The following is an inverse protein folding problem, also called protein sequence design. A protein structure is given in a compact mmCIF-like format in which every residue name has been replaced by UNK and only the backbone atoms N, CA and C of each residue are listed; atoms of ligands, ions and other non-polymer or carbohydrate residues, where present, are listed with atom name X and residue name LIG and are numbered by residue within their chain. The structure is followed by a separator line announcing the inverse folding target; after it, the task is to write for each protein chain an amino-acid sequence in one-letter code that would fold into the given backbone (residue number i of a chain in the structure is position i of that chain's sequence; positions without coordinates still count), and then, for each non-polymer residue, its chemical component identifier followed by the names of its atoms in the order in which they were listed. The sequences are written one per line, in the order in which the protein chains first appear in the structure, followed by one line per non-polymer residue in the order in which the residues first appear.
data_IF_916198839793
#
_entry.id   IF_916198839793
#
_cell.length_a   1.000
_cell.length_b   1.000
_cell.length_c   1.000
_cell.angle_alpha   90.00
_cell.angle_beta   90.00
_cell.angle_gamma   90.00
#
_symmetry.space_group_name_H-M   'P 1'
#
loop_
_entity.id
_entity.type
_entity.pdbx_description
1 polymer ?
#
# COMPACT_ATOMS: atom_id res chain seq x y z
N UNK A 1 -34.43 4.51 -9.97
CA UNK A 1 -34.21 2.74 -9.73
C UNK A 1 -32.80 2.36 -10.22
N UNK A 2 -31.99 3.08 -11.30
CA UNK A 2 -30.13 2.81 -11.65
C UNK A 2 -29.38 2.85 -10.61
N UNK A 3 -30.11 4.32 -10.37
CA UNK A 3 -29.10 4.77 -8.60
C UNK A 3 -29.42 3.74 -7.51
N UNK A 4 -30.22 3.24 -7.30
CA UNK A 4 -30.82 2.21 -5.82
C UNK A 4 -29.71 0.94 -6.05
N UNK A 5 -30.08 0.61 -7.84
CA UNK A 5 -29.29 -0.49 -8.25
C UNK A 5 -27.31 -0.64 -8.20
N UNK A 6 -27.21 0.58 -8.04
CA UNK A 6 -25.95 1.11 -7.92
C UNK A 6 -25.44 1.14 -6.82
N UNK A 7 -26.20 1.78 -5.96
CA UNK A 7 -26.10 1.64 -4.37
C UNK A 7 -26.04 0.29 -3.75
N UNK A 8 -26.96 -0.73 -4.23
CA UNK A 8 -26.66 -1.59 -3.42
C UNK A 8 -25.71 -2.76 -4.13
N UNK A 9 -25.02 -2.21 -5.20
CA UNK A 9 -24.00 -2.74 -6.08
C UNK A 9 -22.73 -2.64 -5.03
N UNK A 10 -22.92 -1.51 -4.74
CA UNK A 10 -22.29 -0.47 -3.73
C UNK A 10 -21.50 -1.19 -2.45
N UNK A 11 -23.01 -1.17 -1.71
CA UNK A 11 -23.08 -2.29 -0.81
C UNK A 11 -22.35 -3.79 -0.36
N UNK A 12 -22.71 -4.29 -1.80
CA UNK A 12 -22.60 -5.71 -1.81
C UNK A 12 -20.78 -6.21 -1.50
N UNK A 13 -19.97 -4.83 -2.65
CA UNK A 13 -18.37 -5.14 -3.26
C UNK A 13 -18.03 -4.75 -1.54
N UNK A 14 -18.31 -3.37 -1.05
CA UNK A 14 -17.78 -3.62 -0.06
C UNK A 14 -17.87 -4.65 1.37
N UNK A 15 -19.19 -4.69 1.64
CA UNK A 15 -19.30 -6.01 2.53
C UNK A 15 -18.57 -7.39 2.06
N UNK A 16 -18.44 -7.88 0.56
CA UNK A 16 -17.20 -8.29 0.31
C UNK A 16 -15.75 -8.55 1.12
N UNK A 17 -15.48 -7.39 0.63
CA UNK A 17 -14.10 -7.14 1.12
C UNK A 17 -13.84 -7.21 2.74
N UNK A 18 -14.86 -6.03 3.08
CA UNK A 18 -14.47 -6.68 5.00
C UNK A 18 -15.08 -8.03 5.47
N UNK A 19 -16.23 -8.81 4.72
CA UNK A 19 -16.33 -10.26 5.45
C UNK A 19 -14.44 -11.09 4.36
N UNK A 20 -13.87 -10.94 3.74
CA UNK A 20 -12.84 -11.31 3.18
C UNK A 20 -11.40 -10.93 3.83
N UNK A 21 -11.67 -9.58 4.70
CA UNK A 21 -10.72 -8.70 5.02
C UNK A 21 -10.00 -8.25 4.19
N UNK A 22 -10.22 -8.12 3.24
CA UNK A 22 -9.04 -7.41 1.88
C UNK A 22 -9.09 -6.07 2.11
N UNK A 23 -8.49 -5.28 3.25
CA UNK A 23 -8.57 -3.76 3.56
C UNK A 23 -7.81 -3.30 2.25
N UNK A 24 -7.12 -3.98 1.91
CA UNK A 24 -5.95 -2.59 0.84
C UNK A 24 -7.14 -2.79 -0.26
N UNK A 25 -7.78 -3.63 -0.87
CA UNK A 25 -8.79 -3.31 -2.03
C UNK A 25 -9.76 -2.54 -1.52
N UNK A 26 -9.95 -2.70 -0.40
CA UNK A 26 -11.39 -1.50 0.07
C UNK A 26 -10.50 -0.06 0.48
N UNK A 27 -9.64 0.15 0.77
CA UNK A 27 -8.51 1.36 0.69
C UNK A 27 -8.71 1.81 -1.09
N UNK A 28 -8.38 1.19 -2.10
CA UNK A 28 -8.18 1.46 -2.94
C UNK A 28 -9.68 2.22 -3.77
N UNK A 29 -10.54 0.68 -3.33
CA UNK A 29 -12.09 1.26 -4.12
C UNK A 29 -12.34 2.76 -3.47
N UNK A 30 -12.55 3.10 -2.05
CA UNK A 30 -12.62 4.45 -1.36
C UNK A 30 -11.46 5.41 -2.84
N UNK A 31 -10.24 5.13 -2.67
CA UNK A 31 -9.56 6.54 -3.35
C UNK A 31 -10.34 6.54 -4.51
N UNK A 32 -10.41 5.43 -5.61
CA UNK A 32 -11.18 5.49 -6.66
C UNK A 32 -12.29 6.33 -7.08
N UNK A 33 -13.35 5.76 -5.64
CA UNK A 33 -14.46 7.19 -5.64
C UNK A 33 -14.44 8.58 -5.31
N UNK A 34 -13.19 8.92 -4.25
CA UNK A 34 -12.61 10.03 -4.09
C UNK A 34 -12.59 10.78 -4.64
N UNK A 35 -11.64 10.37 -6.28
CA UNK A 35 -11.52 10.76 -7.42
C UNK A 35 -12.68 11.05 -8.05
N UNK A 36 -13.36 9.84 -8.38
CA UNK A 36 -14.64 10.37 -8.95
C UNK A 36 -15.37 11.35 -8.36
N UNK A 37 -15.36 12.04 -7.39
CA UNK A 37 -16.01 12.80 -6.41
C UNK A 37 -15.25 13.80 -7.03
N UNK A 38 -13.88 14.17 -6.96
CA UNK A 38 -13.40 15.09 -7.22
C UNK A 38 -13.79 15.72 -8.28
N UNK A 39 -13.41 14.77 -9.74
CA UNK A 39 -13.67 15.00 -10.76
C UNK A 39 -15.58 16.16 -11.02
N UNK A 40 -16.03 15.30 -10.27
CA UNK A 40 -17.70 16.20 -10.43
C UNK A 40 -17.69 17.05 -9.34
N UNK A 41 -16.39 17.37 -8.75
CA UNK A 41 -16.42 18.62 -7.48
C UNK A 41 -17.36 18.72 -6.52
N UNK A 42 -17.54 17.25 -5.96
CA UNK A 42 -17.95 17.15 -4.96
C UNK A 42 -17.09 16.99 -3.59
N UNK A 43 -16.29 17.91 -3.24
CA UNK A 43 -15.77 17.85 -2.25
C UNK A 43 -15.76 17.18 -0.94
N UNK A 44 -16.12 17.45 -0.10
CA UNK A 44 -17.01 17.13 0.91
C UNK A 44 -16.90 15.65 0.86
N UNK A 45 -17.48 15.12 -0.37
CA UNK A 45 -17.46 13.06 0.05
C UNK A 45 -16.42 12.98 -0.63
N UNK A 46 -15.34 13.59 -1.49
CA UNK A 46 -14.10 13.41 -1.60
C UNK A 46 -13.53 13.26 -0.81
N UNK A 47 -13.38 13.99 0.09
CA UNK A 47 -12.46 13.98 1.78
C UNK A 47 -12.87 12.61 2.50
N UNK A 48 -13.96 12.69 2.21
CA UNK A 48 -14.53 11.74 3.33
C UNK A 48 -14.26 9.94 2.93
N UNK A 49 -14.53 9.94 1.60
CA UNK A 49 -13.89 8.56 1.07
C UNK A 49 -11.88 8.74 0.70
N UNK A 50 -11.65 9.60 1.09
CA UNK A 50 -9.67 9.66 1.43
C UNK A 50 -9.51 9.38 2.75
N UNK A 51 -10.25 9.81 3.38
CA UNK A 51 -10.27 9.60 5.31
C UNK A 51 -10.42 7.77 5.14
N UNK A 52 -11.52 7.48 4.81
CA UNK A 52 -12.11 6.09 4.43
C UNK A 52 -10.83 5.23 3.78
N UNK A 53 -10.14 5.75 2.70
CA UNK A 53 -9.30 5.05 2.02
C UNK A 53 -7.81 5.12 2.71
N UNK A 54 -7.61 6.32 3.60
CA UNK A 54 -6.82 6.03 4.09
C UNK A 54 -6.29 5.04 5.43
N UNK A 55 -7.53 4.96 6.00
CA UNK A 55 -7.98 4.13 7.28
C UNK A 55 -7.51 2.76 7.29
N UNK A 56 -7.96 2.25 5.37
CA UNK A 56 -7.68 0.59 5.38
C UNK A 56 -5.91 0.38 4.57
N UNK A 57 -5.29 1.36 3.41
CA UNK A 57 -4.96 1.14 2.82
C UNK A 57 -3.39 1.16 3.36
N UNK A 58 -2.50 0.15 3.14
CA UNK A 58 -1.20 0.41 3.74
C UNK A 58 -0.29 0.83 2.99
N UNK A 59 -0.44 0.60 1.64
CA UNK A 59 0.86 0.90 0.29
C UNK A 59 -0.10 2.00 -0.69
N UNK A 60 0.00 3.24 -1.05
CA UNK A 60 -0.10 4.03 -1.81
C UNK A 60 1.10 4.53 -2.74
N UNK A 61 2.06 3.30 -2.85
CA UNK A 61 3.11 3.16 -3.81
C UNK A 61 2.83 3.22 -5.54
N UNK A 62 1.76 2.64 -5.86
CA UNK A 62 1.23 2.64 -7.23
C UNK A 62 0.01 3.30 -7.51
N UNK A 63 -0.15 5.09 -7.43
CA UNK A 63 -1.41 5.75 -7.39
C UNK A 63 -1.79 5.45 -8.53
N UNK A 64 -1.10 5.24 -9.96
CA UNK A 64 -1.64 5.07 -11.13
C UNK A 64 -2.99 4.34 -11.49
N UNK A 65 -3.10 3.57 -10.23
CA UNK A 65 -4.79 2.73 -10.46
C UNK A 65 -5.45 3.44 -9.77
N UNK A 66 -5.29 4.68 -9.09
CA UNK A 66 -6.89 5.40 -8.41
C UNK A 66 -6.51 7.39 -9.00
N UNK A 67 -5.21 7.70 -9.25
CA UNK A 67 -4.91 8.74 -9.72
C UNK A 67 -4.41 9.26 -10.95
N UNK A 68 -5.22 9.35 -11.61
CA UNK A 68 -4.83 10.25 -12.93
C UNK A 68 -4.82 11.82 -13.14
N UNK A 69 -3.46 12.07 -13.26
CA UNK A 69 -2.85 13.84 -12.83
C UNK A 69 -3.73 14.24 -13.89
N UNK A 70 -4.35 13.89 -14.85
CA UNK A 70 -4.18 15.46 -16.28
C UNK A 70 -5.60 15.80 -15.69
N UNK A 71 -6.58 15.55 -14.93
CA UNK A 71 -8.30 15.44 -14.52
C UNK A 71 -8.43 16.36 -13.23
N UNK A 72 -7.08 16.00 -12.21
CA UNK A 72 -7.83 16.67 -11.13
C UNK A 72 -7.24 17.85 -10.65
N UNK A 73 -6.07 18.35 -11.31
CA UNK A 73 -5.13 19.34 -11.06
C UNK A 73 -6.27 20.94 -10.88
N UNK A 74 -6.69 20.72 -12.04
CA UNK A 74 -7.97 21.86 -12.19
C UNK A 74 -8.81 22.08 -11.91
N UNK A 75 -9.56 21.36 -11.03
CA UNK A 75 -10.48 21.09 -10.23
C UNK A 75 -10.82 22.48 -9.09
N UNK A 76 -9.39 22.55 -8.62
CA UNK A 76 -9.70 23.89 -7.93
C UNK A 76 -9.43 25.43 -8.50
N UNK A 77 -8.82 25.03 -9.85
CA UNK A 77 -9.06 26.75 -10.46
C UNK A 77 -9.94 27.26 -11.04
N UNK A 78 -10.95 26.72 -11.00
CA UNK A 78 -12.62 27.42 -11.88
C UNK A 78 -13.62 27.36 -10.61
N UNK A 79 -13.32 26.91 -9.34
CA UNK A 79 -14.16 26.68 -7.85
C UNK A 79 -13.94 27.69 -6.67
N UNK A 80 -14.95 28.82 -6.89
CA UNK A 80 -15.11 29.42 -6.22
C UNK A 80 -15.96 29.38 -4.86
N UNK A 81 -16.68 28.41 -5.34
CA UNK A 81 -17.99 27.80 -4.13
C UNK A 81 -17.48 26.51 -3.41
N UNK A 82 -17.21 26.36 -2.20
CA UNK A 82 -17.14 24.50 -2.06
C UNK A 82 -18.04 23.94 -1.15
N UNK A 83 -18.21 22.88 -1.44
CA UNK A 83 -19.43 22.43 -0.16
C UNK A 83 -18.99 21.70 0.84
N UNK A 84 -18.11 21.68 1.49
CA UNK A 84 -17.66 21.53 2.43
C UNK A 84 -16.49 22.83 3.37
N UNK A 85 -16.35 22.73 4.79
CA UNK A 85 -15.78 23.35 5.46
C UNK A 85 -13.89 23.81 4.41
N UNK A 86 -13.13 24.75 5.24
CA UNK A 86 -12.32 24.97 4.45
C UNK A 86 -10.60 23.82 4.54
N UNK A 87 -10.75 23.30 6.21
CA UNK A 87 -10.04 22.07 6.42
C UNK A 87 -10.38 21.23 5.30
N UNK A 88 -11.43 20.50 4.88
CA UNK A 88 -11.29 19.59 4.00
C UNK A 88 -10.65 19.88 2.55
N UNK A 89 -10.74 20.98 2.17
CA UNK A 89 -10.22 21.48 1.20
C UNK A 89 -8.48 21.71 1.03
N UNK A 90 -8.61 22.50 2.21
CA UNK A 90 -6.79 22.31 2.51
C UNK A 90 -6.13 20.88 2.32
N UNK A 91 -6.65 19.83 2.95
CA UNK A 91 -6.68 18.30 3.10
C UNK A 91 -6.93 17.86 1.18
N UNK A 92 -7.90 18.53 0.76
CA UNK A 92 -7.65 17.81 -0.71
C UNK A 92 -6.75 18.62 -1.43
N UNK A 93 -6.20 19.49 -1.31
CA UNK A 93 -5.24 20.37 -2.06
C UNK A 93 -4.04 19.96 -2.01
N UNK A 94 -3.97 19.72 -0.69
CA UNK A 94 -2.70 19.05 -0.22
C UNK A 94 -2.45 17.68 -1.02
N UNK A 95 -3.40 16.89 -0.85
CA UNK A 95 -2.93 14.97 -1.46
C UNK A 95 -2.52 15.67 -3.16
N UNK A 96 -3.45 16.36 -3.84
CA UNK A 96 -3.65 16.64 -5.22
C UNK A 96 -2.23 16.96 -5.57
N UNK A 97 -1.73 18.31 -4.91
CA UNK A 97 -0.33 18.55 -4.98
C UNK A 97 0.89 17.63 -4.35
N UNK A 98 0.44 16.48 -3.49
CA UNK A 98 1.62 15.20 -3.38
C UNK A 98 1.35 14.59 -4.62
N UNK A 99 0.20 13.84 -5.14
CA UNK A 99 0.71 13.14 -6.09
C UNK A 99 0.51 13.63 -8.01
N UNK A 100 0.94 15.02 -8.02
CA UNK A 100 1.47 15.76 -8.87
C UNK A 100 3.09 16.25 -8.83
N UNK A 101 3.80 15.73 -7.86
CA UNK A 101 5.18 16.04 -7.41
C UNK A 101 5.61 17.66 -6.92
N UNK A 102 4.05 18.16 -6.56
CA UNK A 102 3.71 19.51 -5.89
C UNK A 102 4.87 19.66 -4.55
N UNK A 103 5.41 19.52 -4.02
CA UNK A 103 5.83 19.13 -2.47
C UNK A 103 5.69 20.51 -1.93
N UNK A 104 6.17 21.59 -2.28
CA UNK A 104 6.18 22.73 -1.47
C UNK A 104 4.62 23.51 -1.58
N UNK A 105 4.01 23.17 -2.76
CA UNK A 105 2.46 23.25 -2.54
C UNK A 105 1.28 22.72 -1.41
N UNK A 106 2.02 21.45 -1.90
CA UNK A 106 1.51 20.49 -0.96
C UNK A 106 1.43 20.37 0.49
N UNK A 107 2.97 20.99 1.41
CA UNK A 107 2.91 21.44 2.58
C UNK A 107 2.54 22.83 2.56
N UNK A 108 1.97 23.34 1.54
CA UNK A 108 1.47 24.52 2.78
C UNK A 108 0.04 24.56 2.54
N UNK A 109 -0.86 23.51 1.83
CA UNK A 109 -1.78 22.96 2.11
C UNK A 109 -1.75 22.66 3.48
N UNK A 110 -1.18 21.75 3.62
CA UNK A 110 -1.21 20.41 4.80
C UNK A 110 -0.82 20.95 6.09
N UNK A 111 0.27 22.05 5.80
CA UNK A 111 0.32 22.85 7.37
C UNK A 111 -1.15 23.63 8.00
N UNK A 112 -1.85 24.25 6.41
CA UNK A 112 -3.09 24.67 7.22
C UNK A 112 -4.23 23.84 7.71
N UNK A 113 -4.48 22.58 6.92
CA UNK A 113 -4.82 21.57 7.69
C UNK A 113 -4.73 21.26 8.76
N UNK A 114 -3.50 21.12 9.03
CA UNK A 114 -2.92 20.82 10.43
C UNK A 114 -3.12 21.36 11.47
N UNK A 115 -3.14 22.96 11.41
CA UNK A 115 -3.73 23.89 12.25
C UNK A 115 -5.16 23.79 12.20
N UNK A 116 -5.97 23.58 11.79
CA UNK A 116 -7.27 23.66 11.45
C UNK A 116 -8.11 22.46 12.44
N UNK A 117 -6.82 21.26 12.03
CA UNK A 117 -7.22 19.64 12.49
C UNK A 117 -6.48 19.03 12.80
N UNK A 118 -5.48 19.86 14.24
CA UNK A 118 -4.38 19.22 15.26
C UNK A 118 -4.11 18.06 15.96
N UNK A 119 -5.40 16.95 15.89
CA UNK A 119 -5.26 16.16 16.15
C UNK A 119 -6.19 14.89 14.96
N UNK A 120 -5.47 15.02 14.24
CA UNK A 120 -5.89 14.04 13.14
C UNK A 120 -4.66 13.83 12.29
N UNK A 121 -4.58 12.13 12.71
CA UNK A 121 -3.29 11.34 12.57
C UNK A 121 -2.99 11.73 10.66
N UNK A 122 -3.71 11.44 10.14
CA UNK A 122 -3.26 11.54 8.56
C UNK A 122 -3.33 12.81 8.01
N UNK A 123 -3.07 13.94 8.99
CA UNK A 123 -2.15 15.21 8.78
C UNK A 123 -0.87 14.79 8.80
N UNK A 124 -0.54 14.63 10.02
CA UNK A 124 1.11 14.68 10.21
C UNK A 124 1.71 13.03 9.30
N UNK A 125 0.79 12.05 9.26
CA UNK A 125 1.23 11.45 8.02
C UNK A 125 1.71 12.05 6.43
N UNK A 126 0.74 12.33 5.56
CA UNK A 126 0.77 13.79 4.78
C UNK A 126 1.73 14.07 4.84
N UNK A 127 1.96 14.76 5.67
CA UNK A 127 3.06 16.44 6.10
C UNK A 127 4.56 15.33 5.89
N UNK A 128 4.61 14.21 6.91
CA UNK A 128 5.52 13.14 6.47
C UNK A 128 6.25 12.89 4.90
N UNK A 129 4.99 12.58 4.54
CA UNK A 129 5.41 11.96 3.15
C UNK A 129 5.58 12.73 1.96
N UNK A 130 5.74 14.36 2.07
CA UNK A 130 5.34 15.53 1.38
C UNK A 130 7.26 16.13 2.21
N UNK A 131 7.40 15.69 2.93
CA UNK A 131 8.87 16.18 3.32
C UNK A 131 9.51 14.83 2.48
N UNK A 132 9.60 13.62 2.84
CA UNK A 132 9.83 12.67 2.14
C UNK A 132 9.89 12.79 0.57
N UNK A 133 9.23 13.38 -0.14
CA UNK A 133 9.28 13.95 -1.73
C UNK A 133 10.35 15.13 -1.61
N UNK A 134 10.01 15.77 -0.88
CA UNK A 134 11.42 16.95 -0.76
C UNK A 134 12.69 16.17 -0.31
N UNK A 135 12.97 15.25 -0.17
CA UNK A 135 13.47 14.75 0.32
C UNK A 135 14.51 15.10 1.75
N UNK A 136 13.57 15.65 3.01
CA UNK A 136 14.07 15.87 4.13
C UNK A 136 13.48 14.27 4.88
N UNK A 137 14.28 13.29 4.77
CA UNK A 137 13.85 12.24 5.29
C UNK A 137 13.34 12.48 6.73
N UNK A 138 14.43 12.80 7.67
CA UNK A 138 14.21 13.28 8.90
C UNK A 138 13.69 13.39 9.41
N UNK A 139 13.31 15.11 8.96
CA UNK A 139 12.23 15.73 9.47
C UNK A 139 10.37 15.12 9.12
N UNK A 140 10.29 13.85 8.16
CA UNK A 140 9.70 13.07 7.59
C UNK A 140 9.42 12.18 8.94
N UNK A 141 10.51 11.45 9.34
CA UNK A 141 10.25 10.30 10.74
C UNK A 141 10.04 11.16 11.80
N UNK A 142 10.39 12.07 11.84
CA UNK A 142 9.43 13.04 13.36
C UNK A 142 8.15 12.87 13.11
N UNK A 143 7.39 13.90 11.70
CA UNK A 143 6.18 13.71 11.59
C UNK A 143 5.11 12.63 11.58
N UNK A 144 6.03 11.51 11.30
CA UNK A 144 5.43 10.14 11.06
C UNK A 144 5.04 9.69 12.61
N UNK A 145 5.77 9.95 13.17
CA UNK A 145 6.03 9.59 14.99
C UNK A 145 4.71 10.23 15.03
N UNK A 146 4.49 11.52 15.46
CA UNK A 146 3.22 12.39 15.73
C UNK A 146 1.83 11.99 15.22
N UNK A 147 2.20 11.49 13.71
CA UNK A 147 1.18 10.76 13.63
C UNK A 147 0.75 9.14 14.15
N UNK A 148 2.13 8.53 15.06
CA UNK A 148 1.82 7.22 15.48
C UNK A 148 1.07 7.53 16.68
N UNK A 149 1.43 9.24 17.43
CA UNK A 149 1.07 8.84 18.73
C UNK A 149 -0.27 9.23 19.03
N UNK A 150 -1.14 9.98 18.32
CA UNK A 150 -2.65 10.21 17.43
C UNK A 150 -3.24 8.98 17.68
N UNK A 151 -2.43 7.81 16.43
CA UNK A 151 -3.62 6.73 16.34
C UNK A 151 -1.91 5.84 15.23
N UNK A 152 -2.22 5.18 16.02
CA UNK A 152 -1.01 3.53 15.30
C UNK A 152 -1.78 3.63 14.04
N UNK A 153 -1.11 3.70 12.79
CA UNK A 153 -1.80 2.65 11.53
C UNK A 153 -0.82 2.05 10.57
N UNK A 154 -1.09 1.38 10.16
CA UNK A 154 -0.20 0.16 9.23
C UNK A 154 0.64 1.05 8.18
N UNK A 155 -0.42 1.86 7.84
CA UNK A 155 0.25 2.82 6.18
C UNK A 155 1.55 3.83 7.15
N UNK A 156 1.30 4.28 8.32
CA UNK A 156 2.24 5.41 9.24
C UNK A 156 3.55 3.95 9.31
N UNK A 157 3.36 2.76 9.61
CA UNK A 157 4.38 2.15 10.32
C UNK A 157 5.31 1.71 9.12
N UNK A 158 4.71 1.42 7.94
CA UNK A 158 5.37 1.23 6.58
C UNK A 158 5.74 2.45 6.22
N UNK A 159 5.37 3.25 6.08
CA UNK A 159 6.44 4.66 5.55
C UNK A 159 7.38 5.21 6.22
N UNK A 160 7.27 4.92 7.54
CA UNK A 160 8.84 5.15 9.03
C UNK A 160 9.62 3.44 8.01
N UNK A 161 8.90 2.28 8.12
CA UNK A 161 10.01 1.67 7.63
C UNK A 161 10.80 1.87 6.32
N UNK A 162 10.22 2.16 5.42
CA UNK A 162 10.50 2.20 3.98
C UNK A 162 11.25 3.97 3.83
N UNK A 163 11.35 4.52 5.09
CA UNK A 163 12.01 5.50 4.80
C UNK A 163 13.07 5.04 5.19
N UNK A 164 13.41 4.76 6.54
CA UNK A 164 14.54 4.12 6.82
C UNK A 164 15.44 2.87 6.24
N UNK A 165 14.77 1.99 5.27
CA UNK A 165 15.66 1.35 4.66
C UNK A 165 16.06 1.59 3.03
N UNK A 166 14.67 2.65 2.96
CA UNK A 166 15.79 3.00 1.48
C UNK A 166 15.94 4.34 1.81
N UNK A 167 15.49 5.43 2.27
CA UNK A 167 16.32 6.82 2.31
C UNK A 167 17.11 7.09 3.27
N UNK A 168 16.83 6.23 4.51
CA UNK A 168 18.21 6.87 5.62
C UNK A 168 19.02 5.97 5.58
N UNK A 169 18.97 4.40 4.84
CA UNK A 169 19.66 3.18 4.72
C UNK A 169 19.99 2.95 6.54
N UNK A 170 18.82 2.99 7.47
CA UNK A 170 18.56 2.62 8.94
C UNK A 170 17.75 1.36 8.90
N UNK A 171 17.94 0.55 10.13
CA UNK A 171 17.26 -0.71 10.22
C UNK A 171 15.70 -0.16 10.40
N UNK A 172 15.19 -0.88 9.74
CA UNK A 172 13.33 -0.26 9.11
C UNK A 172 12.27 -1.57 9.49
N UNK A 173 12.71 -2.91 9.23
CA UNK A 173 12.43 -4.07 9.24
C UNK A 173 11.24 -4.27 10.13
N UNK A 174 11.71 -3.57 11.33
CA UNK A 174 10.40 -4.11 12.01
C UNK A 174 9.34 -2.92 12.18
N UNK A 175 9.40 -2.10 11.86
CA UNK A 175 8.37 -1.16 11.40
C UNK A 175 7.30 -1.96 10.25
N UNK A 176 8.33 -2.06 9.34
CA UNK A 176 7.72 -2.35 8.12
C UNK A 176 6.51 -3.80 8.58
N UNK A 177 7.52 -4.83 9.26
CA UNK A 177 6.70 -6.03 9.96
C UNK A 177 4.89 -6.01 10.44
N UNK A 178 5.53 -4.61 11.47
CA UNK A 178 4.33 -4.17 12.41
C UNK A 178 3.26 -3.51 11.43
N UNK A 179 3.80 -3.23 10.13
CA UNK A 179 2.66 -2.87 9.64
C UNK A 179 1.79 -3.88 8.52
N UNK A 180 2.64 -4.80 8.70
CA UNK A 180 2.02 -6.28 7.78
C UNK A 180 0.97 -6.56 8.72
N UNK A 181 1.43 -6.84 10.14
CA UNK A 181 0.54 -7.27 11.56
C UNK A 181 -0.76 -6.71 11.49
N UNK A 182 -0.70 -4.98 11.09
CA UNK A 182 -1.97 -4.25 11.38
C UNK A 182 -2.79 -4.29 10.31
N UNK A 183 -2.36 -4.92 8.63
CA UNK A 183 -3.07 -4.87 7.31
C UNK A 183 -2.38 -5.98 7.03
N UNK A 184 -2.46 -7.55 7.47
CA UNK A 184 -2.28 -8.10 6.07
C UNK A 184 -2.21 -8.76 4.60
N UNK A 185 -3.32 -7.93 4.31
CA UNK A 185 -3.78 -7.61 3.03
C UNK A 185 -3.37 -6.94 1.88
N UNK A 186 -1.82 -6.02 2.85
CA UNK A 186 -1.00 -5.57 1.67
C UNK A 186 -0.43 -5.86 0.78
N UNK A 187 -0.20 -6.87 -0.27
CA UNK A 187 0.85 -7.26 -1.06
C UNK A 187 2.20 -6.65 -1.19
N UNK A 188 2.03 -5.06 -1.20
CA UNK A 188 3.47 -4.22 -1.35
C UNK A 188 4.20 -4.35 0.03
N UNK A 189 3.61 -4.44 0.95
CA UNK A 189 4.11 -4.08 2.59
C UNK A 189 4.79 -5.18 2.20
N UNK A 190 4.42 -6.99 2.39
CA UNK A 190 5.06 -7.86 2.38
C UNK A 190 6.44 -7.52 1.33
N UNK A 191 6.27 -7.55 0.01
CA UNK A 191 7.44 -7.38 -0.91
C UNK A 191 8.51 -6.82 -0.10
N UNK A 192 8.30 -5.49 0.35
CA UNK A 192 9.28 -4.59 0.49
C UNK A 192 9.87 -4.86 1.92
N UNK A 193 9.09 -5.81 2.64
CA UNK A 193 9.83 -6.38 4.32
C UNK A 193 10.65 -7.56 3.37
N UNK A 194 9.97 -8.35 2.81
CA UNK A 194 10.92 -9.70 2.42
C UNK A 194 12.29 -9.26 1.54
N UNK A 195 12.27 -7.70 0.40
CA UNK A 195 13.09 -7.31 -0.48
C UNK A 195 14.14 -6.91 0.61
N UNK A 196 13.96 -5.97 1.65
CA UNK A 196 14.84 -5.21 3.05
C UNK A 196 15.25 -6.48 3.77
N UNK A 197 14.16 -7.48 4.22
CA UNK A 197 15.04 -8.82 4.74
C UNK A 197 16.12 -9.31 4.30
N UNK A 198 16.23 -9.52 3.12
CA UNK A 198 16.98 -10.42 2.45
C UNK A 198 18.30 -9.25 2.26
N UNK A 199 18.23 -8.11 1.46
CA UNK A 199 19.32 -6.78 2.17
C UNK A 199 20.30 -7.26 3.06
N UNK A 200 19.31 -6.71 4.54
CA UNK A 200 19.83 -7.25 5.85
C UNK A 200 20.52 -8.62 5.77
N UNK A 201 20.20 -9.27 5.04
CA UNK A 201 20.63 -10.86 5.89
C UNK A 201 20.08 -11.56 6.81
N UNK A 202 19.11 -10.71 7.34
CA UNK A 202 17.68 -11.34 8.21
C UNK A 202 17.31 -12.56 7.66
N UNK A 203 17.07 -12.57 6.92
CA UNK A 203 17.12 -14.09 6.25
C UNK A 203 18.53 -14.65 6.06
N UNK A 204 18.93 -16.03 6.25
CA UNK A 204 19.97 -16.69 6.12
C UNK A 204 20.31 -16.81 4.48
N UNK A 205 21.57 -17.17 4.59
CA UNK A 205 22.13 -17.12 3.12
C UNK A 205 21.80 -17.85 2.37
N UNK A 206 21.18 -19.11 2.52
CA UNK A 206 20.63 -20.49 1.93
C UNK A 206 19.59 -19.77 0.88
N UNK A 207 18.85 -18.67 1.54
CA UNK A 207 17.86 -17.74 0.73
C UNK A 207 17.92 -17.44 -0.73
N UNK A 208 19.45 -16.95 -0.77
CA UNK A 208 19.44 -16.06 -1.61
C UNK A 208 19.72 -16.93 -3.40
N UNK A 209 20.30 -18.34 -2.96
CA UNK A 209 19.95 -18.94 -4.34
C UNK A 209 18.81 -19.38 -4.91
N UNK A 210 17.48 -19.54 -4.01
CA UNK A 210 16.29 -20.19 -4.23
C UNK A 210 15.57 -18.80 -5.63
N UNK A 211 15.80 -18.14 -5.88
CA UNK A 211 16.07 -17.14 -6.81
C UNK A 211 15.65 -17.78 -8.24
N UNK A 212 16.61 -18.70 -8.63
CA UNK A 212 17.04 -19.19 -9.53
C UNK A 212 17.16 -20.62 -10.26
N UNK A 213 15.95 -21.42 -9.33
CA UNK A 213 15.79 -22.65 -9.48
C UNK A 213 14.01 -23.00 -9.54
N UNK A 214 13.87 -23.75 -10.76
CA UNK A 214 12.49 -24.41 -10.66
C UNK A 214 12.64 -25.16 -9.68
N UNK A 215 10.78 -24.57 -8.58
CA UNK A 215 9.92 -25.90 -8.32
C UNK A 215 10.71 -26.83 -7.03
N UNK A 216 11.13 -26.72 -6.27
CA UNK A 216 10.37 -27.34 -4.93
C UNK A 216 10.71 -26.27 -3.90
N UNK A 217 9.46 -26.01 -2.77
CA UNK A 217 9.77 -25.34 -1.75
C UNK A 217 10.69 -25.07 -0.95
N UNK A 218 10.84 -23.39 -1.02
CA UNK A 218 11.68 -23.18 -0.08
C UNK A 218 10.35 -21.39 0.54
N UNK A 219 10.64 -21.90 1.54
CA UNK A 219 9.41 -21.03 2.74
C UNK A 219 9.42 -19.63 2.35
N UNK A 220 10.11 -18.64 1.65
CA UNK A 220 10.52 -17.62 1.38
C UNK A 220 10.54 -17.02 -0.17
N UNK A 221 10.57 -18.02 -0.87
CA UNK A 221 10.00 -17.90 -2.20
C UNK A 221 8.39 -17.66 -2.09
N UNK A 222 7.68 -18.86 -0.99
CA UNK A 222 6.46 -18.71 -0.68
C UNK A 222 5.70 -17.17 0.10
N UNK A 223 6.99 -16.79 0.82
CA UNK A 223 7.13 -15.35 1.40
C UNK A 223 6.51 -14.33 0.32
N UNK A 224 7.90 -14.47 -0.59
CA UNK A 224 7.85 -13.02 -1.95
C UNK A 224 6.81 -13.46 -2.65
N UNK A 225 6.39 -14.88 -3.02
CA UNK A 225 5.73 -15.07 -4.02
C UNK A 225 3.85 -15.05 -3.52
N UNK A 226 3.45 -14.80 -1.80
CA UNK A 226 2.61 -14.45 -0.70
C UNK A 226 2.65 -13.00 -1.20
N UNK A 227 3.50 -12.16 -0.81
CA UNK A 227 3.27 -10.24 -0.95
C UNK A 227 3.29 -10.50 -2.67
N UNK A 228 3.23 -11.40 -3.43
CA UNK A 228 2.88 -10.84 -4.89
C UNK A 228 2.15 -11.41 -5.45
N UNK A 229 1.23 -12.37 -4.44
CA UNK A 229 -0.15 -13.55 -5.07
C UNK A 229 -1.09 -12.93 -3.46
N UNK A 230 -0.89 -11.69 -2.69
CA UNK A 230 -1.99 -11.42 -2.12
C UNK A 230 -3.21 -11.27 -1.94
N UNK A 231 -3.71 -10.46 -3.05
CA UNK A 231 -4.76 -10.27 -3.93
C UNK A 231 -4.94 -11.24 -4.49
N UNK A 232 -4.65 -12.91 -4.32
CA UNK A 232 -5.00 -14.12 -5.04
C UNK A 232 -5.75 -14.77 -3.73
N UNK A 233 -5.21 -14.68 -2.86
CA UNK A 233 -5.44 -15.04 -1.08
C UNK A 233 -6.52 -14.58 -1.00
N UNK A 234 -6.71 -13.37 -0.81
CA UNK A 234 -8.23 -12.62 -0.11
C UNK A 234 -9.16 -12.76 -1.05
N UNK A 235 -9.15 -13.73 -2.19
CA UNK A 235 -10.45 -14.22 -2.85
C UNK A 235 -11.03 -15.88 -3.19
N UNK A 236 -10.01 -16.40 -2.50
CA UNK A 236 -10.44 -18.03 -1.54
C UNK A 236 -10.20 -18.13 -0.41
N UNK A 237 -10.99 -18.97 0.19
CA UNK A 237 -11.29 -19.39 1.46
C UNK A 237 -9.89 -20.45 2.33
N UNK A 238 -9.07 -21.00 1.53
CA UNK A 238 -8.43 -21.98 2.04
C UNK A 238 -6.75 -21.09 2.50
N UNK A 239 -6.69 -19.94 1.61
CA UNK A 239 -5.55 -18.84 1.61
C UNK A 239 -5.07 -18.55 3.26
N UNK A 240 -6.46 -18.16 4.23
CA UNK A 240 -6.23 -17.26 5.37
C UNK A 240 -5.08 -18.72 6.07
N UNK A 241 -5.39 -20.18 6.45
CA UNK A 241 -3.98 -20.73 6.98
C UNK A 241 -3.09 -20.30 6.30
N UNK A 242 -3.14 -20.49 4.88
CA UNK A 242 -1.34 -20.31 5.01
C UNK A 242 -0.97 -18.89 4.61
N UNK A 243 -1.36 -17.68 4.81
CA UNK A 243 -1.51 -16.02 5.58
C UNK A 243 -0.84 -15.85 7.16
N UNK A 244 -1.38 -17.01 7.90
CA UNK A 244 -1.29 -17.55 9.29
C UNK A 244 0.11 -18.10 9.76
N UNK A 245 -0.01 -18.91 8.72
CA UNK A 245 1.44 -20.03 8.77
C UNK A 245 2.53 -19.20 8.66
N UNK A 246 2.46 -18.57 7.52
CA UNK A 246 3.19 -17.43 7.04
C UNK A 246 3.90 -16.30 8.24
N UNK A 247 2.54 -15.63 8.55
CA UNK A 247 2.78 -14.80 9.50
C UNK A 247 3.94 -15.00 11.25
N UNK A 248 3.36 -16.43 11.37
CA UNK A 248 4.16 -17.35 12.13
C UNK A 248 5.85 -17.60 12.02
N UNK A 249 5.93 -17.60 11.05
CA UNK A 249 7.26 -17.67 10.36
C UNK A 249 7.80 -16.70 10.74
N UNK A 250 7.17 -15.78 10.23
CA UNK A 250 8.11 -14.58 10.35
C UNK A 250 8.43 -13.90 11.55
N UNK A 251 7.10 -14.13 12.20
CA UNK A 251 7.00 -13.76 13.93
C UNK A 251 8.76 -14.63 14.41
N UNK A 252 9.04 -15.77 14.38
CA UNK A 252 9.72 -16.94 14.48
C UNK A 252 11.17 -15.75 14.33
N UNK A 253 11.34 -16.05 13.14
CA UNK A 253 12.22 -15.12 12.15
C UNK A 253 13.10 -13.82 12.74
N UNK A 254 12.04 -13.18 13.16
CA UNK A 254 12.08 -11.89 13.87
C UNK A 254 12.73 -11.81 15.25
N UNK A 255 11.73 -12.48 15.85
CA UNK A 255 12.35 -12.87 17.63
C UNK A 255 13.81 -13.46 17.48
N UNK A 256 14.10 -14.22 16.75
CA UNK A 256 15.44 -14.57 16.92
C UNK A 256 16.52 -14.09 16.33
N UNK A 257 15.80 -13.33 15.15
CA UNK A 257 17.05 -12.01 14.46
C UNK A 257 17.11 -10.71 15.83
N UNK A 258 16.39 -10.61 16.78
CA UNK A 258 16.38 -9.75 17.59
C UNK A 258 16.84 -10.35 18.55
N UNK A 259 16.90 -11.09 19.08
CA UNK A 259 18.03 -11.83 20.14
C UNK A 259 19.54 -12.25 19.50
N UNK A 260 19.40 -12.20 18.24
CA UNK A 260 20.62 -12.56 17.20
C UNK A 260 21.56 -10.79 17.32
N UNK A 261 20.45 -10.34 17.11
CA UNK A 261 21.27 -8.85 16.64
C UNK A 261 22.17 -7.98 17.40
N UNK A 262 23.52 -8.06 16.83
CA UNK A 262 24.88 -7.35 17.51
C UNK A 262 24.61 -6.12 16.33
N UNK A 263 25.39 -5.18 16.87
CA UNK A 263 25.25 -3.57 16.48
C UNK A 263 26.19 -3.82 15.11
N UNK A 264 26.59 -4.53 14.44
CA UNK A 264 27.33 -4.67 13.46
C UNK A 264 25.83 -4.87 12.11
N UNK A 265 25.02 -5.69 12.56
CA UNK A 265 23.79 -5.24 11.41
C UNK A 265 22.78 -4.46 11.12
N UNK A 266 23.01 -2.89 12.31
CA UNK A 266 22.56 -1.99 11.84
C UNK A 266 23.48 -1.53 10.82
N UNK A 267 24.63 -1.49 10.61
CA UNK A 267 25.32 -0.57 9.67
C UNK A 267 25.98 -1.64 8.51
N UNK A 268 25.43 -3.59 8.29
CA UNK A 268 25.29 -3.58 7.20
C UNK A 268 24.32 -3.49 6.38
N UNK A 269 24.98 -2.60 5.23
CA UNK A 269 24.19 -2.89 4.18
C UNK A 269 25.04 -3.97 2.63
N UNK A 270 24.19 -5.17 2.61
CA UNK A 270 25.07 -5.71 1.33
C UNK A 270 25.08 -5.19 0.19
N UNK A 271 25.59 -5.29 -0.33
CA UNK A 271 26.22 -4.65 -1.81
C UNK A 271 25.39 -5.08 -2.71
N UNK A 272 25.19 -4.45 -4.28
CA UNK A 272 24.33 -3.90 -5.04
C UNK A 272 23.75 -4.70 -6.08
N UNK A 273 23.92 -5.90 -6.24
CA UNK A 273 23.46 -7.17 -7.24
C UNK A 273 22.42 -7.51 -7.38
N UNK A 274 21.26 -6.88 -6.70
CA UNK A 274 19.34 -7.35 -6.06
C UNK A 274 19.26 -6.54 -6.94
N UNK A 275 18.95 -5.71 -8.30
CA UNK A 275 18.11 -5.05 -9.03
C UNK A 275 16.52 -6.06 -9.36
N UNK A 276 15.93 -6.42 -8.66
CA UNK A 276 14.83 -7.27 -8.70
C UNK A 276 14.05 -5.94 -9.53
N UNK A 277 13.57 -6.27 -10.90
CA UNK A 277 12.44 -5.63 -11.62
C UNK A 277 11.17 -5.12 -10.29
N UNK A 278 11.04 -4.14 -10.72
CA UNK A 278 9.60 -3.42 -10.03
C UNK A 278 8.85 -3.98 -9.96
N UNK A 279 8.10 -4.34 -8.44
CA UNK A 279 6.71 -4.78 -8.35
C UNK A 279 5.68 -5.00 -9.56
N UNK A 280 5.67 -3.30 -10.02
CA UNK A 280 4.65 -3.47 -11.94
C UNK A 280 5.24 -4.40 -12.69
N UNK A 281 6.16 -4.74 -13.05
CA UNK A 281 7.28 -4.91 -13.93
C UNK A 281 6.32 -7.01 -13.76
N UNK A 282 6.66 -6.98 -12.49
CA UNK A 282 6.38 -8.81 -11.86
C UNK A 282 4.91 -8.84 -12.17
N UNK A 283 4.23 -7.67 -12.08
CA UNK A 283 2.66 -7.84 -11.98
C UNK A 283 1.74 -7.82 -13.52
N UNK A 284 2.74 -6.90 -14.48
CA UNK A 284 2.34 -6.39 -15.51
C UNK A 284 2.53 -7.80 -17.12
N UNK A 285 3.25 -8.82 -16.76
CA UNK A 285 3.82 -10.32 -17.35
C UNK A 285 2.38 -11.30 -16.75
N UNK A 286 0.89 -10.84 -16.18
CA UNK A 286 -0.19 -11.27 -15.91
C UNK A 286 -1.10 -10.52 -16.29
N UNK A 287 -1.40 -9.56 -16.54
CA UNK A 287 -2.68 -8.88 -17.40
C UNK A 287 -2.68 -9.73 -18.96
N UNK A 288 -1.83 -10.09 -19.20
CA UNK A 288 -1.80 -10.53 -20.78
C UNK A 288 -2.65 -12.30 -20.59
N UNK A 289 -2.78 -12.97 -19.47
CA UNK A 289 -3.24 -14.20 -19.28
C UNK A 289 -4.73 -14.07 -18.65
N UNK A 290 -5.37 -12.91 -18.41
CA UNK A 290 -6.42 -13.04 -17.80
C UNK A 290 -7.65 -12.47 -18.75
N UNK A 291 -7.62 -11.99 -20.18
CA UNK A 291 -8.19 -11.85 -21.37
C UNK A 291 -8.69 -12.87 -21.97
N UNK A 292 -8.18 -13.44 -22.31
CA UNK A 292 -8.09 -15.16 -23.07
C UNK A 292 -8.91 -16.28 -23.26
N UNK A 293 -9.32 -16.45 -22.24
CA UNK A 293 -9.50 -17.60 -21.70
C UNK A 293 -11.11 -17.60 -21.33
N UNK A 294 -12.13 -16.67 -21.49
CA UNK A 294 -13.36 -16.76 -21.06
C UNK A 294 -14.47 -15.94 -22.13
N UNK A 295 -14.25 -16.06 -23.48
CA UNK A 295 -15.76 -16.14 -24.33
C UNK A 295 -15.28 -16.41 -25.52
N UNK A 296 -16.30 -17.56 -25.44
CA UNK A 296 -17.16 -18.60 -27.10
C UNK A 296 -16.38 -19.35 -27.66
N UNK A 297 -16.70 -20.45 -27.24
CA UNK A 297 -17.65 -21.27 -27.68
C UNK A 297 -17.82 -22.68 -27.29
N UNK A 298 -19.11 -22.57 -27.51
CA UNK A 298 -19.81 -24.02 -27.09
C UNK A 298 -20.11 -24.34 -28.73
N UNK A 299 -19.35 -26.11 -28.98
CA UNK A 299 -19.70 -26.74 -29.38
C UNK A 299 -18.59 -27.88 -30.22
N UNK A 300 -18.70 -29.11 -30.00
CA UNK A 300 -17.80 -30.35 -30.45
C UNK A 300 -16.53 -30.72 -30.11
N UNK A 301 -16.44 -31.92 -29.53
CA UNK A 301 -15.92 -33.23 -29.59
C UNK A 301 -15.57 -33.95 -28.94
N UNK A 302 -15.63 -34.85 -28.19
CA UNK A 302 -15.22 -35.99 -28.54
C UNK A 302 -14.08 -36.43 -27.66
N UNK A 303 -14.18 -37.07 -26.35
CA UNK A 303 -12.99 -38.15 -25.86
C UNK A 303 -12.53 -38.92 -26.59
N UNK A 304 -11.51 -39.45 -26.47
CA UNK A 304 -11.15 -40.64 -26.90
C UNK A 304 -10.00 -40.84 -25.82
N UNK A 305 -10.19 -41.80 -24.70
CA UNK A 305 -8.80 -42.44 -24.03
C UNK A 305 -8.06 -42.90 -25.18
N UNK A 306 -6.65 -43.70 -24.85
CA UNK A 306 -5.69 -44.25 -24.77
C UNK A 306 -4.59 -44.13 -23.68
#
# INVERSE_FOLDING_TARGET
MKKVIENAKLEQEIAQFLKTENFENLGVYYFNNAMICLENKQFNESYDYLILGYNYITCDCDSKHWYKNNKVDQVFKNSMNFDCPAYKIEFLKAFIHLYNGQGTQALISINCFIDLQPNNEIGYYLKGKILNQLNKNFEAIDFFFKALKIKRTSKTLYRIGRTREKKLKMFGLIDLYRAILLNPSSGHAHWHFAEHAMYRGVFPMKFKFFFQSTLSESILIRAFNLGLRIDEIYINEEPKKMLKDYIDILDKTLKQFKELSKPEYETKLFHPNFYGHGYDDFCQGYDDYLTDEFGSDASTAHWNMD
#
